data_IF_236156519217
#
_entry.id   IF_236156519217
#
_cell.length_a   1.000
_cell.length_b   1.000
_cell.length_c   1.000
_cell.angle_alpha   90.00
_cell.angle_beta   90.00
_cell.angle_gamma   90.00
#
_symmetry.space_group_name_H-M   'P 1'
#
loop_
_entity.id
_entity.type
_entity.pdbx_description
1 polymer ?
#
# COMPACT_ATOMS: atom_id res chain seq x y z
N UNK A 1 -6.53 -8.41 20.80
CA UNK A 1 -5.41 -8.35 21.01
C UNK A 1 -4.73 -7.19 21.38
N UNK A 2 -5.52 -5.84 20.90
CA UNK A 2 -4.90 -4.53 20.37
C UNK A 2 -4.81 -3.78 22.04
N UNK A 3 -6.25 -4.25 23.19
CA UNK A 3 -6.37 -3.67 24.12
C UNK A 3 -5.44 -4.18 25.27
N UNK A 4 -4.67 -5.73 24.98
CA UNK A 4 -3.87 -5.85 25.73
C UNK A 4 -2.40 -5.51 25.13
N UNK A 5 -2.25 -4.88 24.22
CA UNK A 5 -0.86 -4.39 23.88
C UNK A 5 -1.14 -2.95 23.68
N UNK A 6 -2.06 -2.14 24.00
CA UNK A 6 -2.51 -0.82 24.27
C UNK A 6 -0.84 -0.16 24.75
N UNK A 7 -0.55 -0.09 25.73
CA UNK A 7 0.19 0.82 26.13
C UNK A 7 1.54 0.38 25.35
N UNK A 8 2.13 -0.68 24.76
CA UNK A 8 3.48 -0.91 23.46
C UNK A 8 3.22 -0.18 22.42
N UNK A 9 1.96 -0.15 22.22
CA UNK A 9 1.06 0.45 20.82
C UNK A 9 1.23 1.66 20.69
N UNK A 10 0.94 2.60 22.29
CA UNK A 10 1.12 3.97 22.30
C UNK A 10 2.63 4.49 22.22
N UNK A 11 3.38 3.35 22.88
CA UNK A 11 5.01 4.03 22.93
C UNK A 11 5.04 3.65 21.51
N UNK A 12 4.90 3.57 20.48
CA UNK A 12 5.18 3.12 19.14
C UNK A 12 6.13 2.35 18.93
N UNK A 13 6.29 1.06 19.74
CA UNK A 13 7.06 -0.04 19.54
C UNK A 13 6.42 -1.17 19.02
N UNK A 14 5.53 -0.94 18.90
CA UNK A 14 4.50 -2.63 18.46
C UNK A 14 3.20 -1.90 17.44
N UNK A 15 3.28 -2.65 16.67
CA UNK A 15 1.76 -2.52 15.76
C UNK A 15 1.47 -4.44 15.46
N UNK A 16 -0.40 -4.03 16.06
CA UNK A 16 -0.96 -5.05 15.79
C UNK A 16 -2.23 -5.00 14.98
N UNK A 17 -2.08 -6.15 14.01
CA UNK A 17 -3.34 -6.04 13.17
C UNK A 17 -4.15 -7.65 13.11
N UNK A 18 -5.27 -8.07 13.89
CA UNK A 18 -6.21 -9.13 14.19
C UNK A 18 -4.87 -9.95 15.50
N UNK A 19 -4.51 -10.98 14.18
CA UNK A 19 -3.72 -12.04 15.18
C UNK A 19 -2.21 -11.74 14.56
N UNK A 20 -1.82 -10.71 13.55
CA UNK A 20 -0.22 -10.33 13.35
C UNK A 20 0.18 -9.72 14.40
N UNK A 21 1.52 -9.42 14.97
CA UNK A 21 1.68 -8.70 16.05
C UNK A 21 3.15 -8.13 15.35
N UNK A 22 3.48 -7.23 14.49
CA UNK A 22 4.86 -6.31 14.69
C UNK A 22 5.32 -5.89 15.62
N UNK A 23 7.05 -5.98 15.80
CA UNK A 23 7.62 -5.35 16.83
C UNK A 23 9.13 -4.71 16.18
N UNK A 24 9.20 -3.14 16.62
CA UNK A 24 10.29 -2.80 16.02
C UNK A 24 10.98 -1.84 16.77
N UNK A 25 11.94 -1.72 16.62
CA UNK A 25 12.76 -0.68 17.81
C UNK A 25 14.18 -0.45 17.30
N UNK A 26 14.95 0.59 17.85
CA UNK A 26 16.27 1.39 16.75
C UNK A 26 17.43 0.35 17.32
N UNK A 27 17.24 -0.71 18.12
CA UNK A 27 18.49 -1.29 19.01
C UNK A 27 17.67 -2.63 19.42
N UNK A 28 18.69 -3.87 18.85
CA UNK A 28 18.92 -5.05 19.50
C UNK A 28 18.38 -5.50 21.15
N UNK A 29 19.24 -4.25 21.81
CA UNK A 29 18.72 -4.46 23.13
C UNK A 29 17.21 -4.34 23.26
N UNK A 30 16.96 -2.87 23.36
CA UNK A 30 15.72 -3.01 23.54
C UNK A 30 14.69 -3.57 23.10
N UNK A 31 14.91 -4.16 21.61
CA UNK A 31 14.07 -5.12 21.02
C UNK A 31 13.48 -6.41 21.71
N UNK A 32 14.98 -6.89 22.29
CA UNK A 32 14.90 -8.24 23.19
C UNK A 32 13.80 -7.74 24.86
N UNK A 33 13.75 -6.81 24.95
CA UNK A 33 12.93 -6.34 25.98
C UNK A 33 11.50 -6.35 26.11
N UNK A 34 11.16 -5.31 25.00
CA UNK A 34 10.09 -5.50 24.05
C UNK A 34 9.53 -7.21 23.93
N UNK A 35 9.98 -7.97 22.89
CA UNK A 35 9.61 -8.93 22.57
C UNK A 35 9.32 -9.76 24.13
N UNK A 36 10.20 -9.56 25.25
CA UNK A 36 10.29 -10.23 26.11
C UNK A 36 9.19 -9.92 26.58
N UNK A 37 8.51 -8.52 27.18
CA UNK A 37 7.58 -8.00 27.64
C UNK A 37 6.22 -8.75 26.54
N UNK A 38 6.06 -8.60 25.31
CA UNK A 38 5.25 -9.13 24.43
C UNK A 38 4.73 -10.29 24.90
N UNK A 39 5.73 -11.29 24.49
CA UNK A 39 5.60 -12.75 25.58
C UNK A 39 5.05 -13.36 26.46
N UNK A 40 5.62 -12.09 27.93
CA UNK A 40 4.67 -12.33 28.80
C UNK A 40 3.25 -11.61 28.90
N UNK A 41 3.29 -10.83 28.65
CA UNK A 41 2.07 -10.84 28.17
C UNK A 41 0.75 -11.52 27.27
N UNK A 42 1.32 -12.22 26.15
CA UNK A 42 0.31 -13.28 25.63
C UNK A 42 0.26 -14.74 26.86
N UNK A 43 1.36 -14.87 27.24
CA UNK A 43 1.51 -15.60 28.49
C UNK A 43 0.22 -15.48 29.35
N UNK A 44 0.71 -14.54 30.01
CA UNK A 44 -0.13 -14.19 30.88
C UNK A 44 -2.01 -14.00 30.35
N UNK A 45 -2.21 -13.95 29.16
CA UNK A 45 -3.38 -13.88 28.82
C UNK A 45 -4.56 -15.08 27.97
N UNK A 46 -2.92 -16.21 28.17
CA UNK A 46 -3.42 -17.45 27.29
C UNK A 46 -3.35 -17.65 25.79
N UNK A 47 -2.74 -16.45 25.70
CA UNK A 47 -2.43 -16.86 24.03
C UNK A 47 -1.00 -16.94 23.60
N UNK A 48 -1.07 -18.09 22.63
CA UNK A 48 -0.66 -19.05 22.05
C UNK A 48 0.30 -18.44 20.77
N UNK A 49 1.32 -18.08 20.14
CA UNK A 49 1.90 -18.03 19.08
C UNK A 49 2.59 -19.25 18.46
N UNK A 50 2.47 -19.73 17.30
CA UNK A 50 2.79 -20.63 16.55
C UNK A 50 4.19 -20.39 16.02
N UNK A 51 5.36 -21.10 16.62
CA UNK A 51 6.59 -20.82 16.61
C UNK A 51 7.52 -21.00 15.36
N UNK A 52 6.46 -21.77 14.01
CA UNK A 52 6.69 -22.45 13.20
C UNK A 52 6.76 -20.97 12.01
N UNK A 53 6.04 -19.96 12.49
CA UNK A 53 5.33 -18.41 11.57
C UNK A 53 5.78 -17.50 12.38
N UNK A 54 6.30 -17.33 13.74
CA UNK A 54 7.70 -16.50 14.21
C UNK A 54 8.51 -16.24 13.01
N UNK A 55 8.95 -14.59 13.27
CA UNK A 55 10.10 -14.32 12.70
C UNK A 55 10.62 -13.43 14.09
N UNK A 56 12.27 -13.37 14.24
CA UNK A 56 12.56 -13.01 15.40
C UNK A 56 13.87 -12.12 14.85
N UNK A 57 14.66 -11.39 15.40
CA UNK A 57 15.73 -10.15 15.02
C UNK A 57 15.71 -9.95 14.18
N UNK A 58 15.19 -9.98 12.81
CA UNK A 58 14.81 -9.60 11.49
C UNK A 58 15.42 -8.17 11.21
N UNK A 59 15.95 -8.14 9.99
CA UNK A 59 16.17 -6.52 9.49
C UNK A 59 14.58 -6.34 8.49
N UNK A 60 14.36 -7.14 7.81
CA UNK A 60 13.68 -7.39 7.33
C UNK A 60 12.38 -7.95 7.86
N UNK A 61 10.91 -8.23 7.12
CA UNK A 61 9.89 -8.80 7.47
C UNK A 61 8.70 -8.33 6.88
N UNK A 62 7.84 -9.88 6.68
CA UNK A 62 6.91 -9.49 5.67
C UNK A 62 5.84 -9.27 6.80
N UNK A 63 4.75 -8.19 6.66
CA UNK A 63 3.86 -7.98 6.93
C UNK A 63 2.59 -7.42 6.37
N UNK A 64 1.60 -7.64 6.79
CA UNK A 64 0.35 -7.66 5.80
C UNK A 64 0.34 -7.62 4.21
N UNK A 65 1.58 -8.60 3.94
CA UNK A 65 1.49 -8.78 2.00
C UNK A 65 2.69 -7.45 1.82
N UNK A 66 2.91 -7.12 2.89
CA UNK A 66 4.27 -5.93 2.46
C UNK A 66 4.95 -6.46 3.21
N UNK A 67 6.90 -6.40 2.77
CA UNK A 67 7.97 -6.17 3.11
C UNK A 67 8.59 -5.00 3.51
N UNK A 68 8.65 -5.05 5.16
CA UNK A 68 9.02 -3.94 5.44
C UNK A 68 10.98 -4.10 6.65
N UNK A 69 11.30 -3.16 6.32
CA UNK A 69 12.72 -3.06 6.08
C UNK A 69 13.05 -1.45 6.68
N UNK A 70 13.86 -0.95 7.20
CA UNK A 70 14.37 0.25 7.61
C UNK A 70 14.64 0.94 6.30
N UNK A 71 13.67 2.10 7.44
CA UNK A 71 13.02 3.07 6.40
C UNK A 71 12.04 3.02 4.97
N UNK A 72 11.76 1.33 4.72
CA UNK A 72 11.41 1.47 3.49
C UNK A 72 10.23 0.29 3.71
N UNK A 73 9.51 0.53 2.89
CA UNK A 73 8.36 -0.76 2.57
C UNK A 73 8.38 -0.90 1.43
N UNK A 74 8.43 -2.14 0.47
CA UNK A 74 7.97 -2.84 -0.66
C UNK A 74 6.89 -3.49 -0.83
N UNK A 75 7.14 -4.14 -2.02
CA UNK A 75 5.81 -5.25 -2.03
C UNK A 75 6.73 -6.51 -1.90
N UNK A 76 5.99 -7.67 -1.78
CA UNK A 76 6.99 -9.08 -1.57
C UNK A 76 6.98 -9.35 -3.07
N UNK A 77 8.51 -9.34 -3.67
CA UNK A 77 9.47 -9.59 -4.93
C UNK A 77 8.07 -11.15 -5.59
N UNK A 78 7.56 -12.08 -5.01
CA UNK A 78 6.59 -12.87 -5.05
C UNK A 78 5.12 -12.61 -5.62
N UNK A 79 4.72 -11.49 -4.73
CA UNK A 79 3.48 -10.65 -5.62
C UNK A 79 3.86 -9.89 -7.02
N UNK A 80 5.64 -9.34 -7.06
CA UNK A 80 5.52 -8.61 -8.06
C UNK A 80 5.84 -9.58 -9.72
N UNK A 81 6.35 -10.62 -9.10
CA UNK A 81 6.34 -11.82 -10.08
C UNK A 81 5.21 -12.03 -10.79
N UNK A 82 4.15 -12.37 -9.40
CA UNK A 82 2.61 -12.93 -10.01
C UNK A 82 1.91 -11.82 -10.81
N UNK A 83 2.55 -10.56 -10.44
CA UNK A 83 1.50 -9.38 -11.38
C UNK A 83 2.72 -9.84 -12.69
N UNK A 84 3.82 -9.78 -12.86
CA UNK A 84 4.78 -9.90 -14.31
C UNK A 84 4.28 -11.20 -15.00
N UNK A 85 3.67 -11.86 -14.09
CA UNK A 85 3.21 -12.74 -15.14
C UNK A 85 1.57 -13.03 -15.49
N UNK A 86 0.99 -12.43 -15.01
CA UNK A 86 -0.34 -12.31 -14.31
C UNK A 86 -1.00 -12.11 -16.40
N UNK A 87 -2.08 -13.35 -16.35
CA UNK A 87 -2.29 -13.47 -17.97
C UNK A 87 -3.59 -12.14 -17.86
N UNK A 88 -3.44 -12.49 -19.09
CA UNK A 88 -4.34 -10.88 -19.92
C UNK A 88 -5.84 -11.25 -19.76
N UNK A 89 -6.72 -10.99 -19.00
CA UNK A 89 -8.00 -11.50 -18.50
C UNK A 89 -8.81 -11.69 -19.43
N UNK A 90 -9.85 -12.46 -19.43
CA UNK A 90 -10.69 -13.14 -20.68
C UNK A 90 -12.14 -12.81 -20.19
N UNK A 91 -12.39 -12.93 -18.79
CA UNK A 91 -13.46 -12.44 -18.40
C UNK A 91 -13.57 -11.31 -17.34
N UNK A 92 -15.26 -10.90 -17.14
CA UNK A 92 -14.83 -9.83 -16.55
C UNK A 92 -14.75 -10.51 -14.66
N UNK A 93 -14.88 -11.58 -14.08
CA UNK A 93 -14.54 -11.95 -13.07
C UNK A 93 -12.55 -12.07 -12.85
N UNK A 94 -12.07 -12.68 -13.78
CA UNK A 94 -10.67 -12.40 -13.66
C UNK A 94 -10.08 -11.30 -13.86
N UNK A 95 -11.12 -10.21 -14.47
CA UNK A 95 -10.38 -8.79 -14.47
C UNK A 95 -10.62 -8.09 -13.14
N UNK A 96 -11.66 -8.43 -12.68
CA UNK A 96 -12.12 -8.06 -11.17
C UNK A 96 -11.34 -8.70 -10.24
N UNK A 97 -10.54 -9.70 -10.32
CA UNK A 97 -9.72 -10.23 -9.90
C UNK A 97 -8.20 -9.21 -9.84
N UNK A 98 -8.01 -8.91 -10.68
CA UNK A 98 -6.75 -8.30 -10.96
C UNK A 98 -6.85 -6.53 -10.62
N UNK A 99 -8.05 -6.45 -10.65
CA UNK A 99 -8.22 -5.04 -10.05
C UNK A 99 -8.25 -5.06 -8.90
N UNK A 100 -8.80 -5.58 -8.25
CA UNK A 100 -8.87 -6.37 -6.59
C UNK A 100 -7.74 -6.09 -5.48
N UNK A 101 -6.44 -7.05 -6.50
CA UNK A 101 -5.18 -7.22 -6.22
C UNK A 101 -4.84 -5.74 -5.98
N UNK A 102 -4.57 -5.22 -7.35
CA UNK A 102 -4.12 -4.02 -7.67
C UNK A 102 -4.38 -3.00 -6.96
N UNK A 103 -5.59 -3.04 -6.72
CA UNK A 103 -6.41 -1.34 -5.54
C UNK A 103 -5.58 -2.09 -4.27
N UNK A 104 -5.04 -2.77 -3.76
CA UNK A 104 -4.63 -3.11 -2.44
C UNK A 104 -3.23 -2.61 -2.55
N UNK A 105 -2.44 -2.54 -3.44
CA UNK A 105 -1.29 -1.74 -3.73
C UNK A 105 -1.28 -0.75 -4.44
N UNK A 106 -2.62 0.32 -4.27
CA UNK A 106 -2.36 1.91 -4.89
C UNK A 106 -1.66 2.32 -4.56
N UNK A 107 -1.43 2.42 -3.29
CA UNK A 107 -0.27 3.36 -2.90
C UNK A 107 1.09 3.51 -3.37
N UNK A 108 1.10 2.54 -4.23
CA UNK A 108 2.50 2.36 -4.83
C UNK A 108 2.58 2.81 -5.85
N UNK A 109 1.24 3.02 -6.44
CA UNK A 109 1.04 3.35 -8.26
C UNK A 109 0.20 4.88 -8.13
N UNK A 110 1.57 5.37 -8.77
CA UNK A 110 1.07 7.15 -9.33
C UNK A 110 -0.74 6.74 -10.25
N UNK A 111 -1.27 8.04 -9.94
CA UNK A 111 -1.99 8.03 -10.91
C UNK A 111 -3.20 6.36 -11.26
N UNK A 112 -2.75 5.48 -10.49
CA UNK A 112 -3.78 4.28 -10.28
C UNK A 112 -4.70 4.51 -10.79
N UNK A 113 -5.44 5.36 -10.47
CA UNK A 113 -7.10 5.83 -10.97
C UNK A 113 -7.35 6.14 -12.43
N UNK A 114 -6.35 6.63 -12.81
CA UNK A 114 -6.35 7.66 -14.08
C UNK A 114 -6.12 6.10 -14.96
N UNK A 115 -5.23 5.43 -14.39
CA UNK A 115 -4.39 4.13 -15.10
C UNK A 115 -5.58 2.86 -15.27
N UNK A 116 -6.01 2.88 -14.04
CA UNK A 116 -7.19 1.53 -14.11
C UNK A 116 -8.65 1.93 -14.83
N UNK A 117 -8.69 2.80 -15.51
CA UNK A 117 -10.12 3.44 -15.63
C UNK A 117 -10.56 2.50 -17.01
N UNK A 118 -9.88 2.45 -17.57
CA UNK A 118 -10.30 1.53 -19.14
C UNK A 118 -10.97 0.42 -18.85
N UNK A 119 -10.14 -0.25 -17.41
CA UNK A 119 -10.55 -1.86 -17.29
C UNK A 119 -11.80 -1.66 -16.14
N UNK A 120 -11.86 -0.78 -15.21
CA UNK A 120 -12.47 -0.62 -14.30
C UNK A 120 -14.30 -0.49 -15.23
N UNK A 121 -14.44 0.21 -16.27
CA UNK A 121 -15.22 -0.02 -17.58
C UNK A 121 -16.20 -0.73 -17.42
N UNK A 122 -14.97 -2.01 -18.04
CA UNK A 122 -15.21 -3.25 -18.06
C UNK A 122 -16.00 -3.96 -16.75
N UNK A 123 -15.54 -3.90 -15.78
CA UNK A 123 -16.08 -4.73 -14.47
C UNK A 123 -17.77 -3.90 -14.75
N UNK A 124 -18.36 -2.98 -15.34
CA UNK A 124 -19.49 -2.48 -15.58
C UNK A 124 -20.86 -3.37 -16.39
N UNK A 125 -21.91 -2.90 -16.29
CA UNK A 125 -23.16 -3.32 -16.89
C UNK A 125 -22.77 -2.90 -18.61
N UNK A 126 -21.43 -3.49 -19.14
CA UNK A 126 -21.18 -3.16 -20.65
C UNK A 126 -20.75 -4.61 -21.51
N UNK A 127 -20.77 -4.62 -22.79
CA UNK A 127 -20.57 -5.74 -23.08
C UNK A 127 -18.96 -5.41 -23.29
N UNK A 128 -18.50 -7.26 -23.19
CA UNK A 128 -17.15 -7.44 -23.22
C UNK A 128 -16.29 -7.14 -24.28
N UNK A 129 -15.51 -6.15 -24.48
CA UNK A 129 -14.23 -5.68 -25.67
C UNK A 129 -13.36 -5.48 -24.63
N UNK A 130 -12.41 -6.55 -25.46
CA UNK A 130 -10.89 -6.14 -25.00
C UNK A 130 -10.37 -5.66 -26.22
N UNK A 131 -9.70 -4.13 -26.17
CA UNK A 131 -9.61 -3.27 -26.93
C UNK A 131 -8.18 -2.93 -26.83
N UNK A 132 -7.33 -1.84 -27.08
CA UNK A 132 -5.93 -1.17 -26.98
C UNK A 132 -5.77 -0.60 -25.79
N UNK A 133 -7.24 0.29 -25.35
CA UNK A 133 -7.39 0.87 -24.55
C UNK A 133 -6.97 0.03 -23.18
N UNK A 134 -7.79 -1.09 -23.29
CA UNK A 134 -7.56 -1.71 -21.96
C UNK A 134 -6.24 -2.98 -21.68
N UNK A 135 -5.85 -3.40 -23.09
CA UNK A 135 -4.68 -3.19 -22.86
C UNK A 135 -3.78 -2.75 -22.82
N UNK A 136 -3.60 -1.40 -23.50
CA UNK A 136 -2.70 -0.34 -22.63
C UNK A 136 -2.27 -0.67 -21.32
N UNK A 137 -3.78 -0.05 -20.56
CA UNK A 137 -3.96 -0.04 -19.17
C UNK A 137 -3.35 -1.06 -18.34
N UNK A 138 -3.83 -2.33 -18.66
CA UNK A 138 -2.86 -3.51 -18.15
C UNK A 138 -1.60 -3.22 -18.23
N UNK A 139 -1.30 -3.55 -19.25
CA UNK A 139 0.19 -2.82 -19.25
C UNK A 139 1.39 -2.55 -18.68
N UNK A 140 0.47 -1.23 -18.69
CA UNK A 140 0.77 0.19 -17.87
C UNK A 140 1.00 -0.56 -16.38
N UNK A 141 -0.32 -1.08 -15.85
CA UNK A 141 -0.47 -1.19 -14.60
C UNK A 141 0.95 -2.24 -14.23
N UNK A 142 0.95 -3.06 -14.69
CA UNK A 142 1.98 -4.56 -14.46
C UNK A 142 3.57 -3.51 -14.75
N UNK A 143 3.51 -2.77 -15.33
CA UNK A 143 5.26 -2.04 -15.62
C UNK A 143 5.05 -1.36 -14.36
N UNK A 144 4.04 -0.69 -13.95
CA UNK A 144 4.28 0.32 -12.48
C UNK A 144 4.68 -0.57 -11.61
N UNK A 145 3.84 -1.23 -11.62
CA UNK A 145 4.17 -2.37 -9.86
C UNK A 145 5.30 -2.76 -9.98
N UNK A 146 6.03 -3.54 -11.02
CA UNK A 146 7.55 -4.38 -11.07
C UNK A 146 7.96 -3.15 -11.05
N UNK A 147 8.00 -2.52 -11.35
CA UNK A 147 9.34 -0.55 -11.79
C UNK A 147 9.78 0.38 -10.64
N UNK A 148 8.48 -0.10 -9.50
CA UNK A 148 8.70 1.15 -8.41
C UNK A 148 7.67 0.45 -7.22
N UNK A 149 8.27 -0.46 -6.53
CA UNK A 149 7.35 -1.37 -5.69
C UNK A 149 7.86 -0.77 -4.19
N UNK A 150 8.76 0.53 -4.03
CA UNK A 150 9.01 1.24 -2.80
C UNK A 150 8.18 2.27 -2.06
N UNK A 151 8.06 2.26 -1.24
CA UNK A 151 7.75 3.61 -0.21
C UNK A 151 8.61 3.99 0.61
N UNK A 152 8.92 4.77 1.29
CA UNK A 152 9.76 5.57 2.16
C UNK A 152 8.44 5.48 3.54
N UNK A 153 9.52 5.05 4.88
CA UNK A 153 8.64 5.11 6.11
C UNK A 153 8.54 6.44 6.69
N UNK A 154 7.07 7.24 6.87
CA UNK A 154 7.52 8.64 7.06
C UNK A 154 8.08 8.55 8.17
N UNK A 155 8.67 9.69 9.03
CA UNK A 155 9.28 10.27 10.12
C UNK A 155 8.38 11.46 10.67
N UNK A 156 8.55 11.54 12.45
CA UNK A 156 8.05 12.96 12.87
C UNK A 156 8.33 14.05 12.47
N UNK A 157 10.21 14.00 12.50
CA UNK A 157 10.66 15.50 12.02
C UNK A 157 11.07 16.15 11.18
N UNK A 158 11.10 14.99 9.81
CA UNK A 158 11.21 15.83 7.98
C UNK A 158 9.74 16.68 7.48
N UNK A 159 10.20 17.43 6.50
CA UNK A 159 8.68 18.42 6.34
C UNK A 159 8.31 17.71 5.24
N UNK A 160 7.00 17.58 5.27
CA UNK A 160 6.30 16.97 4.42
C UNK A 160 5.95 17.70 3.00
N UNK A 161 5.63 16.99 1.76
CA UNK A 161 5.29 17.83 0.63
C UNK A 161 3.78 16.58 -0.51
N UNK A 162 3.38 17.69 -0.49
CA UNK A 162 2.37 17.19 -1.34
C UNK A 162 2.18 17.69 -2.59
N UNK A 163 2.21 17.19 -3.08
CA UNK A 163 1.80 17.53 -4.84
C UNK A 163 0.02 17.42 -5.58
N UNK A 164 -0.45 18.03 -5.89
CA UNK A 164 -1.58 17.41 -5.98
C UNK A 164 -1.89 18.00 -7.60
N UNK A 165 -2.68 17.11 -8.61
CA UNK A 165 -3.03 17.42 -9.58
C UNK A 165 -4.44 17.14 -10.31
N UNK A 166 -5.06 17.88 -11.19
CA UNK A 166 -6.21 17.55 -12.00
C UNK A 166 -6.09 17.18 -13.04
N UNK A 167 -7.23 16.17 -13.41
CA UNK A 167 -7.66 15.51 -14.52
C UNK A 167 -9.26 16.51 -15.06
N UNK A 168 -9.69 15.96 -16.33
CA UNK A 168 -11.20 16.20 -16.25
C UNK A 168 -11.53 14.95 -15.63
N UNK A 169 -11.49 14.39 -15.03
CA UNK A 169 -12.14 12.93 -14.92
C UNK A 169 -11.75 12.08 -13.72
N UNK A 170 -10.25 12.58 -12.73
CA UNK A 170 -9.87 12.09 -11.87
C UNK A 170 -8.93 12.78 -10.99
N UNK A 171 -8.27 13.21 -9.70
CA UNK A 171 -7.49 13.48 -8.99
C UNK A 171 -6.52 13.09 -8.76
N UNK A 172 -5.24 13.35 -8.76
CA UNK A 172 -3.32 12.09 -8.48
C UNK A 172 -3.35 13.65 -7.48
N UNK A 173 -2.81 13.02 -6.43
CA UNK A 173 -2.00 13.33 -5.32
C UNK A 173 -0.22 12.31 -5.13
N UNK A 174 0.92 12.83 -5.28
CA UNK A 174 1.46 12.04 -3.62
C UNK A 174 2.24 12.83 -2.97
N UNK A 175 1.94 12.25 -1.67
CA UNK A 175 2.59 12.56 -0.87
C UNK A 175 4.26 12.13 -0.47
N UNK A 176 5.51 12.74 -0.31
CA UNK A 176 6.69 12.72 0.18
C UNK A 176 7.02 13.35 0.92
N UNK A 177 7.97 13.01 1.65
CA UNK A 177 8.88 13.29 2.67
C UNK A 177 10.27 13.59 2.44
N UNK A 178 10.80 14.82 2.98
CA UNK A 178 12.49 15.22 2.85
C UNK A 178 13.35 14.17 3.43
N UNK A 179 13.90 13.13 3.50
CA UNK A 179 14.54 12.41 3.60
C UNK A 179 15.94 12.30 3.33
N UNK A 180 16.94 12.40 4.13
CA UNK A 180 18.52 12.40 3.62
C UNK A 180 18.63 13.54 2.64
N UNK A 181 18.02 14.16 2.96
CA UNK A 181 18.01 15.52 1.31
C UNK A 181 17.56 15.24 0.37
N UNK A 182 16.78 14.15 0.23
CA UNK A 182 15.93 14.06 -0.70
C UNK A 182 14.57 13.82 -0.52
N UNK A 183 13.53 14.08 -1.35
CA UNK A 183 12.25 13.91 -1.61
C UNK A 183 11.82 12.33 -2.33
N UNK A 184 11.45 12.02 -0.80
CA UNK A 184 11.43 10.31 -1.21
C UNK A 184 9.49 10.08 -0.96
N UNK A 185 8.83 9.51 -2.06
CA UNK A 185 7.18 8.82 -1.90
C UNK A 185 7.46 7.93 -0.84
N UNK A 186 5.86 8.75 -0.44
CA UNK A 186 5.54 7.97 1.02
C UNK A 186 4.16 7.68 0.63
N UNK A 187 3.40 8.04 -0.04
CA UNK A 187 2.26 7.59 -0.72
C UNK A 187 1.90 8.39 -1.71
N UNK A 188 1.20 7.17 -2.55
CA UNK A 188 0.59 7.89 -3.82
C UNK A 188 -1.25 7.59 -3.58
N UNK A 189 -2.05 8.92 -4.30
CA UNK A 189 -3.42 8.96 -4.41
C UNK A 189 -3.91 9.03 -5.57
N UNK A 190 -5.51 8.48 -5.94
CA UNK A 190 -5.63 8.83 -7.36
C UNK A 190 -6.96 8.56 -6.72
N UNK A 191 -7.82 9.21 -7.37
CA UNK A 191 -9.49 9.06 -6.84
C UNK A 191 -10.24 9.54 -7.83
N UNK A 192 -10.78 9.22 -9.06
CA UNK A 192 -12.01 8.61 -10.01
C UNK A 192 -13.28 9.94 -9.14
N UNK A 193 -13.16 11.10 -10.01
CA UNK A 193 -14.22 12.13 -10.22
C UNK A 193 -15.88 11.35 -10.41
N UNK A 194 -16.72 11.83 -9.89
CA UNK A 194 -18.38 11.76 -9.69
C UNK A 194 -18.96 12.45 -10.70
N UNK A 195 -19.77 12.18 -10.99
CA UNK A 195 -20.69 12.65 -12.32
C UNK A 195 -20.68 14.32 -11.93
N UNK A 196 -20.92 14.41 -10.85
CA UNK A 196 -21.14 16.16 -10.31
C UNK A 196 -19.88 16.62 -10.58
N UNK A 197 -18.71 16.30 -9.75
CA UNK A 197 -17.58 16.49 -9.74
C UNK A 197 -16.90 16.86 -10.99
N UNK A 198 -17.04 16.29 -12.31
CA UNK A 198 -16.75 16.22 -13.28
C UNK A 198 -17.15 17.46 -14.09
N UNK A 199 -18.08 18.32 -13.50
CA UNK A 199 -18.96 19.43 -13.92
C UNK A 199 -18.37 20.48 -13.88
N UNK A 200 -17.20 20.35 -12.42
CA UNK A 200 -16.74 22.04 -12.36
C UNK A 200 -15.55 22.10 -13.10
N UNK A 201 -15.45 23.57 -13.02
CA UNK A 201 -14.43 24.01 -13.77
C UNK A 201 -13.24 23.74 -13.56
N UNK A 202 -12.32 24.24 -14.21
CA UNK A 202 -10.69 23.35 -14.06
C UNK A 202 -10.01 23.79 -12.83
N UNK A 203 -9.94 24.84 -12.53
CA UNK A 203 -9.88 25.60 -11.30
C UNK A 203 -10.50 25.34 -9.58
N UNK A 204 -11.85 24.56 -10.12
CA UNK A 204 -12.14 24.21 -8.64
C UNK A 204 -11.89 22.29 -8.64
N UNK A 205 -11.73 22.13 -9.75
CA UNK A 205 -11.08 20.64 -9.93
C UNK A 205 -9.79 20.50 -9.41
N UNK A 206 -8.96 21.63 -9.63
CA UNK A 206 -7.67 21.81 -9.15
C UNK A 206 -7.64 21.69 -7.37
N UNK A 207 -8.36 22.82 -7.47
CA UNK A 207 -9.25 22.96 -5.73
C UNK A 207 -9.27 21.78 -4.96
N UNK A 208 -10.24 20.75 -5.98
CA UNK A 208 -10.70 19.40 -5.06
C UNK A 208 -9.47 18.46 -5.43
N UNK A 209 -8.78 18.61 -5.89
CA UNK A 209 -7.42 17.66 -5.73
C UNK A 209 -6.27 17.92 -4.55
#
# INVERSE_FOLDING_TARGET
MDRLLRDLINEGSVIVYLDDIMIFTDSLEEHRKIVSKVLQILADNQLYLKPEKCEFEKKEVEYLGMIISHDMIRMDPLKVQAVAEWPIPRTKKELQSFLGFSNFYRRFIRDYGKIAKPLTILTGKVDWEWAEDQQRAFDVLKKTITTSPTLAIPNDEDPFKVECDASNYATGAVLSQQQEGKWRPVAFLSKSMNPAERNYAIWDKEMLA
#
